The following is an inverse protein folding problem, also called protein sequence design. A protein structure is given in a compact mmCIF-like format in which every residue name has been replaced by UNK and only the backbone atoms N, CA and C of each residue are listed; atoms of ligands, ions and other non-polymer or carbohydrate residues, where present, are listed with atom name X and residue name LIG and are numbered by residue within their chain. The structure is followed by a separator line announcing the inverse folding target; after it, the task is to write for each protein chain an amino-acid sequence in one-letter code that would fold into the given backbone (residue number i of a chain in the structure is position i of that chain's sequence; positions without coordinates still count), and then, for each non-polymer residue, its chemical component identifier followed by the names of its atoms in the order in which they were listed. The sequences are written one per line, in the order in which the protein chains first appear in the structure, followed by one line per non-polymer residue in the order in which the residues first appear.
data_IF_429662675492
#
_entry.id   IF_429662675492
#
_cell.length_a   1.000
_cell.length_b   1.000
_cell.length_c   1.000
_cell.angle_alpha   90.00
_cell.angle_beta   90.00
_cell.angle_gamma   90.00
#
_symmetry.space_group_name_H-M   'P 1'
#
loop_
_entity.id
_entity.type
_entity.pdbx_description
1 polymer ?
#
# COMPACT_ATOMS: atom_id res chain seq x y z
N UNK A 1 -18.70 -11.90 -30.13
CA UNK A 1 -17.88 -13.08 -29.31
C UNK A 1 -19.39 -13.01 -28.28
N UNK A 2 -20.00 -14.05 -28.32
CA UNK A 2 -21.28 -14.29 -27.46
C UNK A 2 -20.64 -13.98 -26.14
N UNK A 3 -21.28 -13.60 -25.11
CA UNK A 3 -20.61 -13.41 -23.43
C UNK A 3 -20.81 -14.72 -23.04
N UNK A 4 -19.23 -15.48 -22.46
CA UNK A 4 -19.60 -15.96 -21.12
C UNK A 4 -19.17 -17.22 -21.45
N UNK A 5 -19.05 -18.02 -22.55
CA UNK A 5 -18.70 -19.19 -22.56
C UNK A 5 -17.38 -19.68 -23.27
N UNK A 6 -16.81 -19.28 -21.43
CA UNK A 6 -14.86 -19.20 -21.84
C UNK A 6 -14.50 -20.96 -22.16
N UNK A 7 -15.29 -21.77 -21.28
CA UNK A 7 -14.89 -23.10 -21.15
C UNK A 7 -15.20 -23.81 -22.73
N UNK A 8 -16.46 -23.48 -23.50
CA UNK A 8 -16.60 -23.99 -24.87
C UNK A 8 -15.73 -23.56 -25.84
N UNK A 9 -15.31 -21.82 -25.70
CA UNK A 9 -13.98 -21.65 -26.12
C UNK A 9 -12.80 -22.15 -25.84
N UNK A 10 -12.22 -22.68 -25.20
CA UNK A 10 -10.82 -23.22 -24.61
C UNK A 10 -11.23 -24.56 -25.57
N UNK A 11 -12.41 -25.53 -25.18
CA UNK A 11 -12.38 -26.69 -25.73
C UNK A 11 -12.03 -26.99 -27.21
N UNK A 12 -12.74 -25.50 -28.10
CA UNK A 12 -13.15 -25.80 -29.38
C UNK A 12 -11.38 -25.11 -29.84
N UNK A 13 -10.69 -24.14 -29.09
CA UNK A 13 -9.30 -23.78 -29.66
C UNK A 13 -8.58 -24.84 -29.24
N UNK A 14 -8.81 -25.71 -28.29
CA UNK A 14 -7.77 -27.29 -28.19
C UNK A 14 -8.10 -28.26 -29.05
N UNK A 15 -9.54 -28.44 -29.56
CA UNK A 15 -9.40 -29.23 -30.12
C UNK A 15 -9.09 -28.84 -32.37
N UNK A 16 -9.09 -27.11 -32.70
CA UNK A 16 -8.63 -26.95 -33.70
C UNK A 16 -7.08 -27.16 -33.42
N UNK A 17 -6.32 -27.09 -32.43
CA UNK A 17 -5.08 -26.91 -31.80
C UNK A 17 -4.61 -28.01 -31.89
N UNK A 18 -5.32 -29.38 -31.51
CA UNK A 18 -5.40 -30.56 -32.17
C UNK A 18 -5.02 -31.31 -33.39
N UNK A 19 -6.23 -31.03 -34.14
CA UNK A 19 -6.28 -31.20 -35.78
C UNK A 19 -5.88 -30.59 -36.59
N UNK A 20 -5.40 -29.07 -36.22
CA UNK A 20 -4.77 -28.66 -37.25
C UNK A 20 -2.96 -27.99 -36.67
N UNK A 21 -2.64 -28.46 -36.03
CA UNK A 21 -1.39 -27.92 -35.23
C UNK A 21 -0.70 -27.17 -36.07
N UNK A 22 -0.26 -27.47 -37.89
CA UNK A 22 0.80 -26.68 -37.99
C UNK A 22 0.37 -25.70 -39.11
N UNK A 23 -1.22 -25.01 -38.82
CA UNK A 23 -2.07 -24.12 -39.80
C UNK A 23 -2.62 -23.16 -39.12
N UNK A 24 -2.92 -24.28 -37.79
CA UNK A 24 -4.14 -22.75 -36.59
C UNK A 24 -3.59 -23.11 -35.07
N UNK A 25 -2.52 -23.52 -34.99
CA UNK A 25 -1.90 -23.96 -33.98
C UNK A 25 -1.48 -22.55 -32.79
N UNK A 26 -0.94 -21.99 -34.06
CA UNK A 26 -0.54 -20.66 -33.32
C UNK A 26 -2.20 -19.98 -33.17
N UNK A 27 -3.21 -19.77 -33.57
CA UNK A 27 -4.02 -18.61 -33.46
C UNK A 27 -5.24 -19.37 -32.43
N UNK A 28 -4.88 -20.61 -32.41
CA UNK A 28 -5.96 -21.71 -31.37
C UNK A 28 -4.89 -21.73 -29.67
N UNK A 29 -3.67 -21.26 -29.74
CA UNK A 29 -3.18 -21.12 -28.43
C UNK A 29 -3.18 -19.79 -27.98
N UNK A 30 -3.20 -18.63 -28.97
CA UNK A 30 -3.30 -17.37 -28.77
C UNK A 30 -4.28 -16.95 -28.54
N UNK A 31 -5.64 -17.31 -28.91
CA UNK A 31 -6.70 -17.07 -28.16
C UNK A 31 -7.64 -17.63 -27.31
N UNK A 32 -6.93 -19.42 -26.75
CA UNK A 32 -6.92 -19.97 -25.48
C UNK A 32 -5.77 -18.56 -24.36
N UNK A 33 -4.66 -17.97 -25.06
CA UNK A 33 -4.03 -17.16 -23.84
C UNK A 33 -5.15 -16.22 -23.45
N UNK A 34 -5.74 -15.62 -24.43
CA UNK A 34 -6.28 -14.33 -24.62
C UNK A 34 -7.75 -14.81 -23.13
N UNK A 35 -8.30 -15.59 -23.73
CA UNK A 35 -9.59 -16.61 -22.43
C UNK A 35 -8.82 -16.33 -21.43
N UNK A 36 -7.98 -16.83 -21.00
CA UNK A 36 -7.27 -17.16 -19.41
C UNK A 36 -7.40 -15.93 -18.69
N UNK A 37 -6.71 -14.94 -20.07
CA UNK A 37 -6.42 -13.15 -19.16
C UNK A 37 -7.86 -13.00 -19.48
N UNK A 38 -9.23 -13.27 -19.14
CA UNK A 38 -10.39 -12.31 -19.38
C UNK A 38 -10.60 -12.47 -18.06
N UNK A 39 -10.80 -10.52 -17.57
CA UNK A 39 -11.09 -10.73 -16.05
C UNK A 39 -12.28 -11.12 -15.55
N UNK A 40 -13.44 -11.51 -16.32
CA UNK A 40 -14.70 -11.69 -16.34
C UNK A 40 -14.86 -13.59 -16.28
N UNK A 41 -13.44 -13.81 -17.47
CA UNK A 41 -13.51 -15.37 -16.85
C UNK A 41 -13.38 -16.20 -15.75
N UNK A 42 -14.46 -16.79 -14.62
CA UNK A 42 -14.21 -17.26 -13.35
C UNK A 42 -12.71 -18.47 -13.25
N UNK A 43 -12.70 -18.78 -14.60
CA UNK A 43 -11.84 -19.72 -15.17
C UNK A 43 -10.22 -19.51 -15.29
N UNK A 44 -10.09 -18.21 -15.50
CA UNK A 44 -8.98 -17.01 -15.80
C UNK A 44 -7.71 -17.53 -14.92
N UNK A 45 -6.75 -17.77 -15.70
CA UNK A 45 -5.45 -18.52 -15.12
C UNK A 45 -3.71 -17.89 -15.76
N UNK A 46 -3.68 -16.83 -15.63
CA UNK A 46 -2.69 -16.20 -15.89
C UNK A 46 -0.87 -17.19 -16.47
N UNK A 47 -0.71 -18.07 -15.68
CA UNK A 47 0.19 -19.12 -15.77
C UNK A 47 -0.09 -19.92 -16.92
N UNK A 48 -1.99 -20.37 -17.38
CA UNK A 48 -2.11 -21.12 -18.24
C UNK A 48 -2.21 -20.20 -19.60
N UNK A 49 -2.16 -18.64 -19.26
CA UNK A 49 -2.04 -17.84 -20.38
C UNK A 49 -0.29 -17.47 -20.93
N UNK A 50 0.11 -17.34 -20.20
CA UNK A 50 2.13 -17.88 -20.19
C UNK A 50 2.10 -18.67 -20.99
N UNK A 51 1.84 -19.79 -20.41
CA UNK A 51 2.08 -21.28 -21.39
C UNK A 51 1.85 -20.83 -22.80
N UNK A 52 0.35 -21.31 -23.08
CA UNK A 52 -0.31 -20.60 -24.10
C UNK A 52 0.99 -19.75 -25.06
N UNK A 53 0.95 -18.16 -24.67
CA UNK A 53 2.25 -17.94 -25.61
C UNK A 53 3.42 -18.14 -25.40
N UNK A 54 4.29 -18.42 -24.51
CA UNK A 54 5.81 -19.15 -24.61
C UNK A 54 5.58 -19.89 -25.40
N UNK A 55 4.47 -20.76 -25.41
CA UNK A 55 4.65 -22.28 -27.02
C UNK A 55 4.18 -22.09 -27.79
N UNK A 56 3.48 -20.51 -28.26
CA UNK A 56 3.66 -20.11 -29.64
C UNK A 56 5.06 -19.12 -30.33
N UNK A 57 5.86 -18.70 -29.10
CA UNK A 57 7.41 -18.56 -29.15
C UNK A 57 8.23 -20.08 -29.85
N UNK A 58 7.70 -20.76 -29.01
CA UNK A 58 8.82 -21.88 -29.25
C UNK A 58 8.74 -23.14 -30.43
N UNK A 59 7.19 -22.74 -30.45
CA UNK A 59 6.77 -24.19 -31.26
C UNK A 59 6.22 -23.36 -32.65
N UNK A 60 6.13 -21.65 -32.76
CA UNK A 60 5.65 -21.56 -34.08
C UNK A 60 6.49 -20.20 -34.52
N UNK A 61 7.58 -20.04 -34.12
CA UNK A 61 8.91 -18.71 -34.08
C UNK A 61 8.60 -18.30 -35.63
N UNK A 62 7.92 -18.45 -37.00
CA UNK A 62 7.92 -17.74 -38.02
C UNK A 62 6.09 -17.31 -38.02
N UNK A 63 5.35 -18.01 -37.16
CA UNK A 63 4.17 -17.10 -37.25
C UNK A 63 4.02 -15.66 -36.48
N UNK A 64 2.97 -14.69 -37.37
CA UNK A 64 3.28 -13.59 -36.88
C UNK A 64 2.54 -13.47 -35.94
N UNK A 65 1.83 -14.20 -35.15
CA UNK A 65 1.61 -14.46 -33.26
C UNK A 65 2.86 -14.37 -32.43
N UNK A 66 3.81 -14.50 -33.03
CA UNK A 66 5.07 -14.56 -32.10
C UNK A 66 5.17 -13.52 -31.50
N UNK A 67 5.06 -12.72 -32.25
CA UNK A 67 5.35 -10.59 -31.75
C UNK A 67 4.08 -10.55 -31.05
N UNK A 68 3.08 -10.27 -31.04
CA UNK A 68 2.16 -10.63 -30.11
C UNK A 68 1.89 -11.50 -29.07
N UNK A 69 2.33 -12.24 -29.07
CA UNK A 69 2.53 -13.21 -28.07
C UNK A 69 3.93 -12.97 -26.79
N UNK A 70 4.74 -12.64 -27.71
CA UNK A 70 6.09 -11.87 -27.24
C UNK A 70 5.69 -10.61 -26.14
N UNK A 71 4.80 -9.82 -26.80
CA UNK A 71 4.15 -8.46 -26.08
C UNK A 71 3.60 -9.04 -25.15
N UNK A 72 2.67 -9.99 -25.37
CA UNK A 72 1.90 -10.49 -23.64
C UNK A 72 2.57 -10.89 -22.85
N UNK A 73 3.68 -11.58 -22.75
CA UNK A 73 4.65 -12.16 -21.78
C UNK A 73 5.51 -10.54 -21.15
N UNK A 74 5.93 -9.72 -21.80
CA UNK A 74 6.76 -8.89 -21.36
C UNK A 74 5.31 -7.89 -20.70
N UNK A 75 4.29 -7.87 -20.95
CA UNK A 75 3.34 -7.03 -19.81
C UNK A 75 3.19 -7.74 -19.07
N UNK A 76 3.08 -8.87 -18.92
CA UNK A 76 2.59 -9.59 -17.67
C UNK A 76 3.79 -9.84 -16.59
N UNK A 77 4.98 -10.11 -17.89
CA UNK A 77 6.19 -9.45 -16.43
C UNK A 77 5.91 -8.45 -16.08
N UNK A 78 5.74 -7.33 -16.43
CA UNK A 78 5.96 -5.80 -15.80
C UNK A 78 4.54 -5.99 -14.87
N UNK A 79 3.60 -6.29 -14.70
CA UNK A 79 2.10 -6.22 -14.17
C UNK A 79 2.63 -7.19 -12.52
N UNK A 80 3.45 -8.09 -13.02
CA UNK A 80 4.12 -8.93 -11.82
C UNK A 80 5.30 -8.49 -10.75
N UNK A 81 6.34 -7.41 -11.53
CA UNK A 81 6.97 -6.47 -11.38
C UNK A 81 6.65 -5.28 -10.55
N UNK A 82 5.54 -4.76 -11.06
CA UNK A 82 4.32 -4.04 -10.46
C UNK A 82 4.10 -4.25 -9.13
N UNK A 83 3.33 -5.14 -9.26
CA UNK A 83 2.49 -5.77 -7.88
C UNK A 83 3.77 -5.76 -7.00
N UNK A 84 5.06 -6.45 -7.37
CA UNK A 84 5.93 -6.34 -6.12
C UNK A 84 6.80 -5.08 -5.56
N UNK A 85 6.73 -4.04 -6.36
CA UNK A 85 6.79 -2.69 -6.20
C UNK A 85 5.79 -2.23 -5.23
N UNK A 86 4.43 -2.42 -5.69
CA UNK A 86 3.61 -2.34 -4.81
C UNK A 86 3.08 -2.57 -3.25
N UNK A 87 3.64 -4.03 -3.09
CA UNK A 87 4.13 -4.87 -1.91
C UNK A 87 4.99 -3.61 -1.24
N UNK A 88 6.02 -4.33 -1.63
CA UNK A 88 7.03 -3.00 -1.33
C UNK A 88 6.66 -1.53 -0.35
N UNK A 89 6.25 -1.04 -1.45
CA UNK A 89 5.52 0.35 -1.05
C UNK A 89 4.40 -0.19 0.27
N UNK A 90 3.60 -0.68 0.00
CA UNK A 90 3.02 -1.25 1.02
C UNK A 90 3.45 -1.27 2.60
N UNK A 91 4.48 -1.87 2.28
CA UNK A 91 5.29 -2.46 3.63
C UNK A 91 5.77 -1.09 4.36
N UNK A 92 6.66 -0.29 3.20
CA UNK A 92 6.88 0.73 3.88
C UNK A 92 5.83 2.34 4.12
N UNK A 93 5.20 2.18 4.03
CA UNK A 93 4.00 2.72 4.27
C UNK A 93 3.32 2.31 5.72
N UNK A 94 3.52 1.20 5.62
CA UNK A 94 2.98 1.00 7.11
C UNK A 94 3.82 0.61 8.20
N UNK A 95 5.19 0.85 7.76
CA UNK A 95 6.51 1.09 9.13
C UNK A 95 5.96 2.69 9.07
N UNK A 96 6.15 3.36 8.30
CA UNK A 96 6.18 5.29 8.51
C UNK A 96 4.94 5.52 9.22
N UNK A 97 3.79 4.61 9.05
CA UNK A 97 2.28 4.94 9.82
C UNK A 97 2.75 4.77 11.15
N UNK A 98 3.40 3.79 11.49
CA UNK A 98 3.16 3.37 13.04
C UNK A 98 4.71 4.26 13.04
N UNK A 99 5.31 4.77 12.58
CA UNK A 99 6.88 5.57 13.27
C UNK A 99 5.77 7.22 13.56
N UNK A 100 5.02 7.36 12.57
CA UNK A 100 4.15 8.75 12.79
C UNK A 100 3.20 8.57 13.77
N UNK A 101 2.87 7.45 14.25
CA UNK A 101 1.76 7.08 15.55
C UNK A 101 2.45 7.33 16.50
N UNK A 102 3.89 6.89 16.84
CA UNK A 102 4.33 6.63 17.91
C UNK A 102 4.92 7.91 18.16
N UNK A 103 5.44 8.99 17.24
CA UNK A 103 5.55 10.39 17.61
C UNK A 103 4.31 10.84 18.00
N UNK A 104 3.24 10.72 17.64
CA UNK A 104 1.59 11.29 18.18
C UNK A 104 1.85 11.50 19.11
N UNK A 105 1.77 9.92 19.90
CA UNK A 105 1.81 9.67 20.99
C UNK A 105 2.41 10.59 21.73
N UNK A 106 3.97 10.77 21.47
CA UNK A 106 4.57 11.38 22.68
C UNK A 106 4.74 12.83 22.45
N UNK A 107 4.13 13.21 21.29
CA UNK A 107 3.42 14.24 21.48
C UNK A 107 2.22 14.96 22.43
N UNK A 108 1.43 14.14 22.20
CA UNK A 108 0.51 14.03 23.23
C UNK A 108 1.29 14.10 24.60
N UNK A 109 1.87 13.26 25.19
CA UNK A 109 2.37 13.08 26.19
C UNK A 109 3.04 14.59 26.83
N UNK A 110 4.04 15.15 25.74
CA UNK A 110 4.55 15.87 25.97
C UNK A 110 3.59 17.28 26.23
N UNK A 111 2.60 17.34 25.68
CA UNK A 111 1.60 18.77 25.66
C UNK A 111 1.22 18.48 27.10
N UNK A 112 0.37 17.36 27.83
CA UNK A 112 0.17 17.03 28.87
C UNK A 112 1.13 17.58 29.92
N UNK A 113 2.63 17.03 30.02
CA UNK A 113 3.27 17.38 30.50
C UNK A 113 3.43 19.04 30.77
N UNK A 114 3.51 19.95 29.65
CA UNK A 114 3.61 20.99 29.53
C UNK A 114 2.62 21.56 30.36
N UNK A 115 0.95 21.60 30.27
CA UNK A 115 0.01 21.57 31.08
C UNK A 115 0.23 21.49 32.24
N UNK A 116 0.47 20.72 32.84
CA UNK A 116 0.88 19.94 34.29
C UNK A 116 1.72 21.18 34.82
N UNK A 117 2.83 20.90 34.13
CA UNK A 117 4.54 22.33 34.32
C UNK A 117 3.75 23.73 34.52
N UNK A 118 2.35 23.98 33.73
CA UNK A 118 2.20 25.07 33.41
C UNK A 118 1.41 25.83 35.00
N UNK A 119 0.98 24.72 35.42
CA UNK A 119 -0.49 24.55 36.68
C UNK A 119 0.73 24.59 37.58
N UNK A 120 1.42 23.95 37.65
CA UNK A 120 2.36 24.56 38.91
C UNK A 120 3.09 25.30 38.86
N UNK A 121 3.98 26.28 37.88
CA UNK A 121 4.39 27.41 37.74
C UNK A 121 3.28 28.66 38.19
N UNK A 122 1.98 28.74 37.90
CA UNK A 122 1.35 29.19 38.25
C UNK A 122 1.06 29.47 39.97
N UNK A 123 0.81 27.82 40.39
CA UNK A 123 1.17 27.96 41.86
C UNK A 123 2.01 28.32 42.53
N UNK A 124 2.78 28.23 41.89
CA UNK A 124 4.23 28.62 42.72
C UNK A 124 4.62 30.00 42.44
N UNK A 125 3.83 31.16 41.44
CA UNK A 125 3.58 32.36 41.72
C UNK A 125 3.22 32.77 42.63
N UNK A 126 1.63 32.31 42.83
CA UNK A 126 0.56 32.59 44.14
C UNK A 126 1.10 32.24 45.22
N UNK A 127 2.12 31.43 45.39
CA UNK A 127 3.13 31.60 46.86
C UNK A 127 3.85 32.41 46.98
N UNK A 128 4.85 32.83 46.15
CA UNK A 128 5.52 33.38 46.11
C UNK A 128 5.06 34.98 46.09
N UNK A 129 4.03 35.32 45.66
CA UNK A 129 3.28 36.86 46.08
C UNK A 129 2.59 36.86 47.39
N UNK A 130 2.33 35.85 47.88
CA UNK A 130 1.77 35.45 49.53
C UNK A 130 3.02 35.83 50.42
N UNK A 131 4.02 35.36 50.16
CA UNK A 131 4.93 35.34 51.02
C UNK A 131 5.48 36.56 50.83
N UNK A 132 5.69 37.51 49.39
CA UNK A 132 6.42 38.92 49.96
C UNK A 132 4.86 39.66 50.61
N UNK A 133 3.89 39.95 50.41
CA UNK A 133 2.86 40.40 51.13
C UNK A 133 2.54 40.08 53.11
N UNK A 134 2.88 38.74 53.60
CA UNK A 134 3.61 38.70 54.86
C UNK A 134 4.53 39.00 54.86
N UNK A 135 6.01 39.43 54.10
CA UNK A 135 6.89 39.94 54.51
C UNK A 135 7.19 41.50 54.87
N UNK A 136 6.18 42.01 53.88
CA UNK A 136 6.00 43.59 54.16
C UNK A 136 4.88 43.69 55.13
N UNK A 137 4.15 42.96 55.61
CA UNK A 137 3.54 43.15 56.85
C UNK A 137 3.90 43.10 57.77
N UNK A 138 4.96 42.09 58.16
CA UNK A 138 6.08 42.14 59.15
C UNK A 138 6.79 42.78 59.44
N UNK A 139 7.17 43.82 58.19
CA UNK A 139 8.49 44.61 58.27
C UNK A 139 7.66 46.18 58.82
N UNK A 140 6.24 46.03 58.32
CA UNK A 140 5.31 47.62 58.19
C UNK A 140 5.36 47.67 60.51
N UNK A 141 4.37 46.51 60.94
CA UNK A 141 4.50 45.85 62.20
C UNK A 141 5.23 46.33 63.08
N UNK A 142 7.40 45.88 62.67
CA UNK A 142 8.28 46.27 63.31
C UNK A 142 8.58 47.86 63.09
N UNK A 143 8.07 48.27 62.39
CA UNK A 143 8.44 49.78 62.07
C UNK A 143 7.47 50.47 62.86
N UNK A 144 6.04 50.24 63.29
CA UNK A 144 5.15 50.93 64.12
C UNK A 144 5.36 50.68 65.48
N UNK A 145 6.01 49.42 65.52
CA UNK A 145 6.90 48.97 66.91
C UNK A 145 7.93 49.65 67.44
N UNK A 146 8.45 50.50 66.75
CA UNK A 146 9.95 51.13 67.07
C UNK A 146 10.07 52.31 66.94
N UNK A 147 8.10 52.78 66.96
CA UNK A 147 7.92 54.39 67.06
C UNK A 147 7.26 54.81 67.94
N UNK A 148 6.40 53.38 69.05
CA UNK A 148 5.40 53.96 70.14
C UNK A 148 6.93 53.58 71.33
#
# INVERSE_FOLDING_TARGET
MAKGDYEASLMENEKVASLFPRTLGDRALYQMGLVYTHPENPSADYYKSLECFQTIIKEYPESITTGEAAIWIALFEKVVNNDKEIDELNKKINFLENAVQKKTESIRNLKSRIEVLWAQKKKLESQIGRLKEIDIGIEEKKREDLHQ
#
